data_IF_113908778084
#
_entry.id   IF_113908778084
#
_cell.length_a   1.000
_cell.length_b   1.000
_cell.length_c   1.000
_cell.angle_alpha   90.00
_cell.angle_beta   90.00
_cell.angle_gamma   90.00
#
_symmetry.space_group_name_H-M   'P 1'
#
loop_
_entity.id
_entity.type
_entity.pdbx_description
1 polymer ?
#
# COMPACT_ATOMS: atom_id res chain seq x y z
N UNK A 1 -11.24 -25.33 22.95
CA UNK A 1 -10.47 -24.61 22.32
C UNK A 1 -10.87 -24.73 20.92
N UNK A 2 -11.05 -23.04 19.79
CA UNK A 2 -10.63 -23.35 18.36
C UNK A 2 -9.46 -24.16 17.88
N UNK A 3 -9.35 -25.13 17.35
CA UNK A 3 -8.30 -25.08 17.21
C UNK A 3 -7.81 -24.55 15.36
N UNK A 4 -6.87 -24.23 14.84
CA UNK A 4 -6.20 -23.64 13.73
C UNK A 4 -6.12 -22.90 13.00
N UNK A 5 -7.56 -21.78 14.24
CA UNK A 5 -8.04 -20.65 13.90
C UNK A 5 -7.09 -19.46 14.02
N UNK A 6 -6.78 -18.93 13.00
CA UNK A 6 -5.62 -17.79 12.66
C UNK A 6 -6.42 -16.36 12.55
N UNK A 7 -6.16 -15.30 13.46
CA UNK A 7 -6.42 -14.03 13.36
C UNK A 7 -7.12 -13.63 14.94
N UNK A 8 -7.18 -12.20 15.09
CA UNK A 8 -7.90 -11.78 15.94
C UNK A 8 -9.47 -11.15 15.74
N UNK A 9 -10.41 -12.11 16.35
CA UNK A 9 -12.28 -11.15 16.14
C UNK A 9 -12.22 -10.00 17.03
N UNK A 10 -11.26 -9.48 17.54
CA UNK A 10 -11.43 -8.39 18.31
C UNK A 10 -12.88 -8.07 19.00
N UNK A 11 -13.73 -9.33 19.45
CA UNK A 11 -14.85 -9.28 20.07
C UNK A 11 -15.76 -8.91 19.23
N UNK A 12 -16.19 -8.56 18.10
CA UNK A 12 -16.68 -7.77 17.13
C UNK A 12 -16.94 -8.92 15.93
N UNK A 13 -18.14 -8.65 15.25
CA UNK A 13 -18.93 -9.12 13.85
C UNK A 13 -18.30 -8.94 12.86
N UNK A 14 -17.98 -9.52 11.61
CA UNK A 14 -17.30 -9.35 10.80
C UNK A 14 -17.04 -7.90 10.12
N UNK A 15 -18.22 -7.21 9.92
CA UNK A 15 -18.26 -5.85 9.23
C UNK A 15 -17.86 -4.74 10.52
N UNK A 16 -18.31 -4.90 11.52
CA UNK A 16 -17.44 -3.53 12.10
C UNK A 16 -15.99 -4.09 12.62
N UNK A 17 -15.72 -5.70 12.88
CA UNK A 17 -13.87 -5.69 12.54
C UNK A 17 -13.43 -5.56 11.20
N UNK A 18 -14.07 -5.38 10.38
CA UNK A 18 -13.16 -4.85 9.03
C UNK A 18 -13.54 -3.53 9.06
N UNK A 19 -14.43 -2.97 9.31
CA UNK A 19 -14.01 -1.57 9.43
C UNK A 19 -13.23 -0.96 10.31
N UNK A 20 -13.08 -1.64 11.85
CA UNK A 20 -12.25 -1.06 12.70
C UNK A 20 -10.81 -1.07 12.18
N UNK A 21 -10.92 -2.19 11.52
CA UNK A 21 -9.09 -2.48 11.00
C UNK A 21 -8.61 -1.61 10.11
N UNK A 22 -9.80 -0.98 9.07
CA UNK A 22 -9.06 -0.05 8.11
C UNK A 22 -9.11 1.28 8.64
N UNK A 23 -10.10 1.97 9.64
CA UNK A 23 -9.40 2.70 10.45
C UNK A 23 -8.38 3.18 11.26
N UNK A 24 -7.93 2.03 11.85
CA UNK A 24 -7.24 1.79 12.55
C UNK A 24 -5.78 1.91 11.87
N UNK A 25 -5.68 1.13 10.64
CA UNK A 25 -4.76 1.35 9.45
C UNK A 25 -4.45 2.57 9.27
N UNK A 26 -5.72 3.29 8.48
CA UNK A 26 -5.69 4.42 8.38
C UNK A 26 -4.90 5.68 9.29
N UNK A 27 -5.38 5.52 10.72
CA UNK A 27 -4.86 5.89 11.83
C UNK A 27 -3.39 6.05 11.74
N UNK A 28 -2.81 4.70 11.63
CA UNK A 28 -1.14 4.27 12.25
C UNK A 28 -0.61 4.71 10.50
N UNK A 29 -1.24 5.13 9.53
CA UNK A 29 -0.32 5.68 8.30
C UNK A 29 -0.43 7.17 8.47
N UNK A 30 -1.54 7.68 8.55
CA UNK A 30 -1.49 8.99 9.01
C UNK A 30 -0.21 9.41 10.33
N UNK A 31 -0.68 9.27 11.17
CA UNK A 31 0.09 9.68 12.41
C UNK A 31 1.39 8.31 12.72
N UNK A 32 1.68 7.63 11.71
CA UNK A 32 2.74 6.82 12.48
C UNK A 32 2.91 5.88 13.36
N UNK A 33 2.14 6.00 14.16
CA UNK A 33 1.79 5.65 15.25
C UNK A 33 0.00 5.95 16.25
N UNK A 34 0.17 4.52 16.59
CA UNK A 34 -1.59 4.99 17.40
C UNK A 34 -1.16 4.13 18.76
N UNK A 35 -1.78 4.69 19.74
CA UNK A 35 -2.29 3.64 20.97
C UNK A 35 -3.73 2.66 20.79
N UNK A 36 -3.46 2.02 21.29
CA UNK A 36 -4.68 0.83 21.29
C UNK A 36 -4.58 -0.26 22.36
N UNK A 37 -5.44 -1.15 22.54
CA UNK A 37 -5.01 -2.61 23.13
C UNK A 37 -3.89 -3.53 22.65
N UNK A 38 -3.61 -4.46 23.34
CA UNK A 38 -2.63 -5.41 22.51
C UNK A 38 -3.47 -6.17 21.49
N UNK A 39 -4.54 -7.05 21.85
CA UNK A 39 -5.14 -7.87 20.98
C UNK A 39 -5.57 -6.66 19.73
N UNK A 40 -6.04 -5.48 19.72
CA UNK A 40 -6.18 -4.66 18.57
C UNK A 40 -4.80 -4.23 17.95
N UNK A 41 -3.75 -4.05 18.99
CA UNK A 41 -2.86 -3.68 18.07
C UNK A 41 -1.86 -4.95 17.05
N UNK A 42 -2.21 -6.10 17.42
CA UNK A 42 -1.84 -7.75 17.08
C UNK A 42 -2.84 -7.37 15.55
N UNK A 43 -4.10 -7.22 15.43
CA UNK A 43 -4.84 -7.34 14.52
C UNK A 43 -4.45 -6.84 13.45
N UNK A 44 -4.32 -5.20 13.85
CA UNK A 44 -4.00 -4.15 13.06
C UNK A 44 -2.34 -4.64 12.13
N UNK A 45 -1.66 -5.17 12.75
CA UNK A 45 -0.15 -5.88 12.35
C UNK A 45 -0.40 -7.28 11.49
N UNK A 46 -1.51 -7.66 11.81
CA UNK A 46 -1.77 -9.05 11.03
C UNK A 46 -2.27 -8.72 9.66
N UNK A 47 -3.19 -7.12 9.72
CA UNK A 47 -3.92 -6.60 8.58
C UNK A 47 -2.97 -5.87 8.05
N UNK A 48 -2.06 -5.35 7.94
CA UNK A 48 -0.90 -4.88 7.25
C UNK A 48 0.19 -5.40 6.71
N UNK A 49 0.34 -6.77 7.42
CA UNK A 49 1.02 -7.79 6.83
C UNK A 49 0.48 -8.44 5.63
N UNK A 50 -0.90 -8.26 5.11
CA UNK A 50 -1.60 -8.94 4.46
C UNK A 50 -1.45 -7.73 2.99
N UNK A 51 -1.06 -8.53 1.84
CA UNK A 51 -0.58 -8.14 0.65
C UNK A 51 -1.77 -6.72 0.16
N UNK A 52 -2.65 -6.79 0.55
CA UNK A 52 -3.82 -5.62 0.29
C UNK A 52 -2.83 -4.61 0.00
N UNK A 53 -1.64 -4.19 1.20
CA UNK A 53 -1.00 -3.04 1.28
C UNK A 53 0.35 -3.33 0.80
N UNK A 54 0.77 -4.33 -0.16
CA UNK A 54 1.95 -4.35 -0.98
C UNK A 54 1.65 -3.39 -2.26
N UNK A 55 3.06 -2.38 -2.34
CA UNK A 55 3.26 -1.97 -3.07
C UNK A 55 3.62 -2.67 -4.27
N UNK A 56 4.07 -3.62 -4.64
CA UNK A 56 4.53 -4.84 -4.85
C UNK A 56 3.43 -5.27 -6.03
N UNK A 57 2.86 -4.44 -6.60
CA UNK A 57 1.97 -4.80 -7.85
C UNK A 57 2.02 -3.96 -9.13
N UNK A 58 2.66 -4.39 -9.58
CA UNK A 58 2.84 -4.18 -10.97
C UNK A 58 2.03 -4.54 -12.07
N UNK A 59 1.60 -3.61 -13.33
CA UNK A 59 1.08 -4.40 -13.97
C UNK A 59 2.27 -4.13 -15.64
N UNK A 60 2.12 -5.66 -15.59
CA UNK A 60 2.47 -6.47 -16.88
C UNK A 60 2.50 -5.81 -18.09
N UNK A 61 3.82 -5.86 -18.96
CA UNK A 61 4.09 -5.20 -20.89
C UNK A 61 2.68 -5.91 -21.22
N UNK A 62 2.31 -5.27 -22.57
CA UNK A 62 1.65 -6.57 -23.44
C UNK A 62 1.87 -8.15 -23.90
N UNK A 63 3.78 -8.03 -23.56
CA UNK A 63 4.06 -8.83 -23.97
C UNK A 63 3.93 -9.74 -22.92
N UNK A 64 4.20 -9.48 -21.31
CA UNK A 64 4.34 -10.24 -20.45
C UNK A 64 2.74 -10.47 -19.72
N UNK A 65 1.59 -9.83 -20.42
CA UNK A 65 0.42 -10.60 -20.48
C UNK A 65 -0.12 -10.81 -21.45
N UNK A 66 0.43 -11.46 -22.70
CA UNK A 66 0.46 -12.34 -23.65
C UNK A 66 1.06 -13.86 -23.14
N UNK A 67 2.09 -13.79 -22.37
CA UNK A 67 2.33 -14.80 -21.55
C UNK A 67 1.97 -15.51 -20.98
N UNK A 68 1.08 -14.47 -19.82
CA UNK A 68 0.31 -14.80 -18.83
C UNK A 68 -1.06 -15.23 -19.00
N UNK A 69 -1.15 -15.05 -20.54
CA UNK A 69 -3.10 -15.28 -21.25
C UNK A 69 -3.44 -14.53 -20.79
N UNK A 70 -3.30 -13.28 -20.61
CA UNK A 70 -4.27 -12.03 -20.29
C UNK A 70 -4.43 -10.95 -21.16
N UNK A 71 -5.75 -11.02 -21.83
CA UNK A 71 -5.77 -9.36 -22.86
C UNK A 71 -4.69 -8.20 -22.49
N UNK A 72 -4.75 -7.97 -23.74
CA UNK A 72 -4.08 -6.42 -23.93
C UNK A 72 -4.62 -5.53 -23.62
N UNK A 73 -3.85 -4.14 -23.23
CA UNK A 73 -4.45 -3.05 -23.32
C UNK A 73 -5.26 -2.90 -24.40
N UNK A 74 -6.20 -2.23 -24.13
CA UNK A 74 -6.59 -1.54 -25.10
C UNK A 74 -6.68 0.01 -25.37
N UNK A 75 -6.45 0.22 -26.53
CA UNK A 75 -6.02 1.64 -27.60
C UNK A 75 -6.12 3.09 -26.76
N UNK A 76 -7.47 2.92 -26.14
CA UNK A 76 -8.44 3.60 -25.22
C UNK A 76 -7.40 4.07 -23.68
N UNK A 77 -7.40 2.36 -23.16
CA UNK A 77 -6.30 2.52 -22.21
C UNK A 77 -5.16 2.75 -22.35
N UNK A 78 -4.31 2.43 -23.32
CA UNK A 78 -2.91 3.11 -23.43
C UNK A 78 -2.74 4.69 -23.87
N UNK A 79 -3.65 5.21 -24.93
CA UNK A 79 -3.72 6.74 -24.94
C UNK A 79 -4.30 7.57 -23.93
N UNK A 80 -4.88 7.21 -22.77
CA UNK A 80 -5.05 7.92 -21.81
C UNK A 80 -4.23 7.75 -20.85
N UNK A 81 -3.50 6.91 -20.53
CA UNK A 81 -2.16 6.85 -20.19
C UNK A 81 -0.73 7.28 -20.45
N UNK A 82 -1.14 7.98 -21.98
CA UNK A 82 0.20 8.57 -22.25
C UNK A 82 -0.50 10.18 -22.40
N UNK A 83 -1.53 10.52 -22.27
CA UNK A 83 -1.59 11.70 -22.16
C UNK A 83 -1.55 12.28 -21.00
N UNK A 84 -1.94 11.56 -19.86
CA UNK A 84 -1.74 11.90 -18.71
C UNK A 84 0.05 12.39 -18.33
N UNK A 85 0.89 11.89 -19.11
CA UNK A 85 2.49 12.25 -18.71
C UNK A 85 3.33 12.95 -19.59
N UNK A 86 2.47 13.33 -21.11
CA UNK A 86 3.02 14.25 -21.93
C UNK A 86 3.39 15.44 -21.11
N UNK A 87 2.93 16.15 -20.07
CA UNK A 87 3.49 17.22 -19.44
C UNK A 87 5.24 16.76 -18.77
N UNK A 88 5.01 15.47 -18.73
CA UNK A 88 6.51 15.18 -17.73
C UNK A 88 7.72 14.72 -18.56
N UNK A 89 7.25 14.03 -19.80
CA UNK A 89 7.83 13.50 -21.17
C UNK A 89 8.71 14.69 -21.66
N UNK A 90 8.18 15.80 -22.30
CA UNK A 90 8.69 17.03 -22.58
C UNK A 90 9.79 18.10 -21.91
N UNK A 91 9.40 17.47 -20.46
CA UNK A 91 10.19 18.00 -19.39
C UNK A 91 12.04 17.35 -19.99
N UNK A 92 11.99 15.60 -19.15
CA UNK A 92 12.71 14.95 -19.55
C UNK A 92 14.01 14.78 -20.79
N UNK A 93 13.02 14.96 -22.39
CA UNK A 93 13.96 15.08 -23.27
C UNK A 93 14.77 16.68 -23.37
N UNK A 94 14.05 17.07 -22.43
CA UNK A 94 15.33 18.76 -22.48
C UNK A 94 16.39 17.97 -21.68
N UNK A 95 16.61 17.17 -21.09
CA UNK A 95 18.11 17.04 -20.22
C UNK A 95 18.80 15.76 -20.79
N UNK A 96 18.26 15.09 -21.02
CA UNK A 96 18.78 14.01 -22.15
C UNK A 96 19.34 13.98 -23.47
N UNK A 97 20.61 13.50 -23.50
CA UNK A 97 20.86 14.08 -25.01
C UNK A 97 20.97 12.44 -25.78
N UNK A 98 20.45 11.56 -25.03
CA UNK A 98 20.81 10.57 -25.71
C UNK A 98 19.41 9.86 -26.33
N UNK A 99 18.88 9.68 -27.15
CA UNK A 99 17.21 9.36 -27.48
C UNK A 99 17.06 7.85 -27.25
N UNK A 100 17.51 6.71 -27.41
CA UNK A 100 17.33 5.48 -26.95
C UNK A 100 17.47 5.31 -25.43
N UNK A 101 18.39 6.19 -24.59
CA UNK A 101 18.50 6.33 -22.99
C UNK A 101 16.89 6.89 -22.44
N UNK A 102 17.02 8.18 -23.26
CA UNK A 102 15.67 8.68 -22.63
C UNK A 102 14.09 8.01 -23.07
N UNK A 103 14.12 7.20 -24.23
CA UNK A 103 12.98 6.34 -24.67
C UNK A 103 13.38 5.09 -23.40
N UNK A 104 14.17 4.33 -22.98
CA UNK A 104 14.32 3.24 -21.86
C UNK A 104 14.06 4.30 -20.98
N UNK A 105 14.46 5.18 -20.50
CA UNK A 105 14.25 5.84 -18.80
C UNK A 105 12.52 6.16 -18.55
N UNK A 106 12.03 6.37 -20.22
CA UNK A 106 10.72 6.60 -20.27
C UNK A 106 9.47 5.55 -20.07
N UNK A 107 10.06 4.53 -20.70
CA UNK A 107 9.53 3.25 -20.91
C UNK A 107 9.54 2.58 -19.49
N UNK A 108 10.61 2.47 -18.40
CA UNK A 108 10.78 2.55 -17.09
C UNK A 108 10.04 3.46 -16.39
N UNK A 109 9.99 4.49 -16.48
CA UNK A 109 8.90 5.40 -15.96
C UNK A 109 7.34 5.08 -15.91
N UNK A 110 6.84 5.10 -17.52
CA UNK A 110 5.65 4.40 -17.92
C UNK A 110 5.31 2.87 -17.17
N UNK A 111 5.93 1.85 -16.93
CA UNK A 111 5.63 1.00 -16.11
C UNK A 111 5.71 1.42 -14.67
N UNK A 112 6.66 2.01 -14.11
CA UNK A 112 6.65 2.74 -12.57
C UNK A 112 5.45 3.12 -12.74
N UNK A 113 5.12 3.63 -13.24
CA UNK A 113 3.26 4.41 -13.00
C UNK A 113 1.86 3.88 -13.62
N UNK A 114 2.12 2.65 -14.45
CA UNK A 114 0.84 2.09 -14.29
C UNK A 114 0.81 0.76 -13.03
N UNK A 115 1.62 0.63 -12.70
CA UNK A 115 2.06 -0.35 -11.53
C UNK A 115 1.66 0.47 -10.54
N UNK A 116 1.85 1.87 -10.22
CA UNK A 116 1.68 2.77 -9.29
C UNK A 116 -0.01 3.23 -8.85
N UNK A 117 -0.60 3.27 -10.60
CA UNK A 117 -2.10 3.68 -10.36
C UNK A 117 -2.50 2.33 -10.29
N UNK A 118 -2.43 1.15 -10.42
CA UNK A 118 -3.03 -0.23 -10.12
C UNK A 118 -3.15 -0.33 -8.85
N UNK A 119 -1.90 0.08 -8.23
CA UNK A 119 -1.61 -0.26 -6.68
C UNK A 119 -2.30 0.51 -5.69
N UNK A 120 -2.64 1.93 -6.47
CA UNK A 120 -3.30 2.96 -5.73
C UNK A 120 -4.77 2.68 -5.36
N UNK A 121 -5.26 2.30 -7.28
CA UNK A 121 -6.78 2.17 -6.72
C UNK A 121 -7.13 0.67 -5.88
N UNK A 122 -6.18 -0.28 -6.08
CA UNK A 122 -6.04 -1.57 -5.11
C UNK A 122 -6.31 -1.08 -3.48
N UNK A 123 -5.48 0.08 -3.01
CA UNK A 123 -5.00 0.53 -1.91
C UNK A 123 -6.54 1.29 -1.04
N UNK A 124 -6.89 1.95 -2.04
CA UNK A 124 -8.31 2.44 -2.07
C UNK A 124 -9.18 2.02 -1.79
N UNK A 125 -9.53 0.72 -2.67
CA UNK A 125 -10.52 0.28 -2.11
C UNK A 125 -10.50 -0.96 -0.71
N UNK A 126 -9.48 -0.89 0.14
CA UNK A 126 -9.07 -0.89 0.90
C UNK A 126 -9.18 -0.17 2.11
N UNK A 127 -8.56 1.25 2.30
CA UNK A 127 -8.42 2.35 2.65
C UNK A 127 -8.91 3.20 1.92
N UNK A 128 -10.26 3.90 2.34
CA UNK A 128 -10.85 4.94 1.04
C UNK A 128 -10.23 6.37 2.11
N UNK A 129 -9.74 6.52 1.79
CA UNK A 129 -8.85 7.96 2.21
C UNK A 129 -7.05 8.04 1.32
N UNK A 130 -8.11 9.21 0.09
CA UNK A 130 -6.99 9.78 -0.60
C UNK A 130 -5.83 10.33 0.02
N UNK A 131 -5.54 11.01 1.11
CA UNK A 131 -4.64 11.51 2.04
C UNK A 131 -3.87 10.22 2.29
N UNK A 132 -4.15 9.23 2.92
CA UNK A 132 -3.60 8.21 3.41
C UNK A 132 -2.83 7.24 2.68
N UNK A 133 -2.91 7.26 1.06
CA UNK A 133 -3.08 6.99 0.03
C UNK A 133 -1.38 7.65 -0.21
N UNK A 134 -2.15 8.66 -0.73
CA UNK A 134 -1.32 9.63 -1.03
C UNK A 134 0.12 9.69 0.17
N UNK A 135 0.11 9.45 1.34
CA UNK A 135 1.65 9.30 2.08
C UNK A 135 1.90 8.17 2.29
N UNK A 136 1.30 7.00 2.06
CA UNK A 136 1.99 5.67 1.39
C UNK A 136 2.85 5.99 0.66
N UNK A 137 2.80 6.35 -0.86
CA UNK A 137 3.46 6.18 -1.82
C UNK A 137 4.64 7.42 -1.53
N UNK A 138 4.24 8.44 -1.48
CA UNK A 138 5.35 9.63 -1.31
C UNK A 138 6.13 9.24 -0.19
N UNK A 139 5.63 8.74 0.95
CA UNK A 139 6.53 9.30 2.26
C UNK A 139 7.13 7.70 2.77
N UNK A 140 6.15 6.54 2.85
CA UNK A 140 6.22 5.59 3.23
C UNK A 140 7.21 4.44 2.12
N UNK A 141 6.74 4.08 0.91
CA UNK A 141 7.59 3.52 0.05
C UNK A 141 9.14 3.92 -0.19
N UNK A 142 9.23 5.24 -0.45
CA UNK A 142 10.79 5.64 0.13
C UNK A 142 11.43 5.14 0.95
N UNK A 143 11.01 5.42 2.09
CA UNK A 143 11.34 4.98 3.71
C UNK A 143 12.03 3.70 3.66
N UNK A 144 10.74 2.79 3.19
CA UNK A 144 11.03 1.43 3.45
C UNK A 144 11.55 0.73 1.75
N UNK A 145 12.36 1.41 1.33
CA UNK A 145 13.13 1.10 -0.14
C UNK A 145 14.12 -0.26 0.58
N UNK A 146 14.31 -1.22 -0.17
CA UNK A 146 15.07 -2.56 0.34
C UNK A 146 15.11 -3.29 2.26
N UNK A 147 13.89 -2.89 2.47
CA UNK A 147 13.42 -3.38 3.48
C UNK A 147 12.72 -4.95 3.18
N UNK A 148 12.97 -6.06 3.16
CA UNK A 148 12.31 -6.97 3.55
C UNK A 148 10.88 -7.39 3.94
N UNK A 149 10.41 -6.40 5.52
CA UNK A 149 9.59 -6.74 6.22
C UNK A 149 9.79 -5.54 7.58
N UNK A 150 8.95 -6.42 8.38
CA UNK A 150 8.65 -5.63 9.41
C UNK A 150 8.50 -4.51 9.91
N UNK A 151 7.70 -3.47 8.98
CA UNK A 151 7.17 -1.94 9.02
C UNK A 151 6.89 -1.61 10.34
N UNK A 152 6.31 -2.26 10.92
CA UNK A 152 5.58 -2.65 11.98
C UNK A 152 6.28 -2.86 12.98
N UNK A 153 6.17 -1.92 14.89
CA UNK A 153 6.61 -2.66 15.74
C UNK A 153 5.10 -2.63 16.88
N UNK A 154 5.30 -3.38 17.76
CA UNK A 154 4.39 -3.29 19.13
C UNK A 154 4.95 -3.18 20.09
N UNK A 155 4.71 -2.12 20.94
CA UNK A 155 5.14 -1.78 22.40
C UNK A 155 4.53 -2.02 23.26
N UNK A 156 4.30 -2.71 24.32
CA UNK A 156 3.67 -2.69 25.25
C UNK A 156 3.45 -1.74 26.93
N UNK A 157 2.22 -1.43 26.74
CA UNK A 157 2.52 0.10 27.37
C UNK A 157 1.83 -0.22 29.11
N UNK A 158 1.34 -1.62 29.37
CA UNK A 158 0.21 -2.10 30.27
C UNK A 158 -0.80 -1.58 30.54
N UNK A 159 -1.11 -2.08 31.81
CA UNK A 159 -2.88 -2.18 31.92
C UNK A 159 -3.48 -0.96 31.68
N UNK A 160 -4.81 -0.75 31.28
CA UNK A 160 -5.51 0.40 31.31
C UNK A 160 -6.18 0.71 32.35
N UNK A 161 -6.07 1.98 33.24
CA UNK A 161 -7.35 2.48 34.60
C UNK A 161 -8.75 1.72 33.99
N UNK A 162 -9.21 1.10 34.67
CA UNK A 162 -11.15 0.80 34.87
C UNK A 162 -11.01 -0.48 34.38
N UNK A 163 -11.06 -0.88 33.34
CA UNK A 163 -11.02 -2.18 32.68
C UNK A 163 -10.15 -3.10 32.85
N UNK A 164 -8.70 -3.01 33.41
CA UNK A 164 -7.33 -3.34 33.28
C UNK A 164 -7.26 -4.46 31.76
N UNK A 165 -7.79 -3.31 30.26
CA UNK A 165 -6.91 -3.97 29.08
C UNK A 165 -5.82 -3.79 29.32
N UNK A 166 -4.90 -4.63 28.39
CA UNK A 166 -3.66 -4.83 28.25
C UNK A 166 -3.36 -3.74 27.01
N UNK A 167 -2.87 -2.78 26.77
CA UNK A 167 -2.52 -1.24 26.69
C UNK A 167 -1.32 -1.72 25.70
N UNK A 168 -1.32 -1.47 24.16
CA UNK A 168 -0.03 -1.21 23.76
C UNK A 168 -0.12 -0.38 22.30
N UNK A 169 1.24 0.32 22.10
CA UNK A 169 1.45 0.93 20.78
C UNK A 169 1.90 0.54 19.85
N UNK A 170 1.45 0.74 19.21
CA UNK A 170 1.68 0.15 16.88
C UNK A 170 2.01 1.32 16.42
N UNK A 171 3.37 1.01 15.86
CA UNK A 171 4.16 2.13 15.38
C UNK A 171 4.43 1.72 14.06
N UNK A 172 4.90 2.57 12.98
CA UNK A 172 6.14 2.18 11.83
C UNK A 172 7.65 2.31 12.50
N UNK A 173 8.42 1.53 11.75
CA UNK A 173 9.63 1.64 12.29
C UNK A 173 10.49 2.84 11.44
#
# INVERSE_FOLDING_TARGET
MRHRVAGNRMSMPEPRRRSARRNMMAGLIRYDRIQTTESRARAIRGFARRGRYSLDKRVDSNEERADLGKPPLTDQGRKFLENKYKGRHDELLRIISNEDEAERALEAAYESMVIELRARRHILSALPDELVVKKMFEELAPRYEGRPGGYTRITKLGKRKGDAADMAQIALV
#
